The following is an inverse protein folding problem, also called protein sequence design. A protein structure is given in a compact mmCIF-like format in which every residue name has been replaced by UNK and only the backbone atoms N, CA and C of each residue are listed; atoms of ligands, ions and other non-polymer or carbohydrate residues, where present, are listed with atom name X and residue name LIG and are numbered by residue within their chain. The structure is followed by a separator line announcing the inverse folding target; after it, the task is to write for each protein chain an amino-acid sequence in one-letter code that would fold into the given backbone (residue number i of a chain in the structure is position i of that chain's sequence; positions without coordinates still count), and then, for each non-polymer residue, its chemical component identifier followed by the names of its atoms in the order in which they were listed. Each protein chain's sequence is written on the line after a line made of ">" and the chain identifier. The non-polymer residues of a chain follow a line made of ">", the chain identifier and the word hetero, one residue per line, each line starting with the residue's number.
data_IF_381970858524
#
_entry.id   IF_381970858524
#
_cell.length_a   1.000
_cell.length_b   1.000
_cell.length_c   1.000
_cell.angle_alpha   90.00
_cell.angle_beta   90.00
_cell.angle_gamma   90.00
#
_symmetry.space_group_name_H-M   'P 1'
#
loop_
_entity.id
_entity.type
_entity.pdbx_description
1 polymer ?
#
# COMPACT_ATOMS: atom_id res chain seq x y z
N UNK A 1 3.17 3.31 -14.38
CA UNK A 1 2.45 3.17 -14.78
C UNK A 1 1.22 3.18 -15.21
N UNK A 2 0.71 4.18 -16.28
CA UNK A 2 -1.12 4.88 -15.60
C UNK A 2 -1.36 5.53 -16.68
N UNK A 3 -1.95 5.27 -17.49
CA UNK A 3 -2.92 5.76 -18.53
C UNK A 3 -3.09 7.71 -18.56
N UNK A 4 -3.67 8.21 -17.27
CA UNK A 4 -3.58 9.30 -17.31
C UNK A 4 -2.36 9.86 -17.01
N UNK A 5 -1.10 9.12 -17.61
CA UNK A 5 0.15 9.61 -17.36
C UNK A 5 1.07 9.51 -18.18
N UNK A 6 -0.01 8.98 -19.30
CA UNK A 6 -0.02 9.27 -20.83
C UNK A 6 0.81 7.72 -21.21
N UNK A 7 0.70 6.91 -20.39
CA UNK A 7 1.33 5.12 -20.75
C UNK A 7 0.58 4.58 -21.68
N UNK A 8 1.37 4.10 -22.56
CA UNK A 8 1.04 3.94 -24.44
C UNK A 8 0.16 2.96 -24.34
N UNK A 9 0.15 1.73 -23.57
CA UNK A 9 -0.39 0.48 -23.21
C UNK A 9 -1.10 0.13 -22.43
N UNK A 10 -0.93 0.78 -21.33
CA UNK A 10 -1.67 0.35 -20.25
C UNK A 10 -2.85 1.08 -20.10
N UNK A 11 -3.99 0.49 -19.82
CA UNK A 11 -5.52 1.51 -19.42
C UNK A 11 -5.64 0.60 -18.23
N UNK A 12 -5.95 1.94 -17.40
CA UNK A 12 -6.28 2.26 -15.84
C UNK A 12 -7.61 2.96 -14.90
N UNK A 13 -8.71 2.41 -16.21
CA UNK A 13 -9.73 3.16 -16.14
C UNK A 13 -10.36 3.92 -14.81
N UNK A 14 -9.87 2.94 -13.70
CA UNK A 14 -10.73 3.36 -12.16
C UNK A 14 -9.71 4.59 -11.69
N UNK A 15 -8.04 4.42 -11.92
CA UNK A 15 -7.61 5.14 -11.51
C UNK A 15 -7.66 6.70 -12.65
N UNK A 16 -8.10 6.61 -13.85
CA UNK A 16 -8.20 7.93 -14.51
C UNK A 16 -9.07 8.24 -14.14
N UNK A 17 -10.25 7.84 -13.74
CA UNK A 17 -11.51 8.69 -13.14
C UNK A 17 -11.15 9.12 -12.12
N UNK A 18 -10.36 8.54 -10.71
CA UNK A 18 -10.00 9.40 -10.12
C UNK A 18 -9.09 10.68 -10.57
N UNK A 19 -8.23 10.68 -11.37
CA UNK A 19 -7.40 11.62 -11.99
C UNK A 19 -8.26 12.66 -12.34
N UNK A 20 -9.84 12.36 -13.23
CA UNK A 20 -10.43 13.55 -13.74
C UNK A 20 -11.40 13.80 -12.97
N UNK A 21 -11.88 13.54 -11.71
CA UNK A 21 -12.88 13.66 -10.85
C UNK A 21 -12.62 14.00 -9.53
N UNK A 22 -10.75 13.69 -9.87
CA UNK A 22 -9.65 14.57 -8.09
C UNK A 22 -8.99 15.43 -8.79
N UNK A 23 -7.82 15.68 -7.90
CA UNK A 23 -6.19 16.12 -8.36
C UNK A 23 -5.29 15.26 -9.13
N UNK A 24 -5.24 15.29 -9.83
CA UNK A 24 -3.80 14.70 -10.36
C UNK A 24 -2.46 16.30 -10.49
N UNK A 25 -1.71 15.46 -9.54
CA UNK A 25 -0.57 16.58 -9.16
C UNK A 25 0.96 15.56 -10.37
N UNK A 26 1.09 16.79 -10.97
CA UNK A 26 1.98 16.10 -11.90
C UNK A 26 3.76 16.45 -11.68
N UNK A 27 3.79 17.22 -10.73
CA UNK A 27 4.65 17.29 -9.70
C UNK A 27 4.83 16.70 -8.09
N UNK A 28 4.89 15.56 -8.30
CA UNK A 28 5.14 15.19 -6.85
C UNK A 28 6.06 14.33 -6.94
N UNK A 29 7.12 14.29 -5.41
CA UNK A 29 8.29 14.62 -5.70
C UNK A 29 8.28 13.26 -4.52
N UNK A 30 9.48 12.09 -4.70
CA UNK A 30 9.61 11.11 -3.52
C UNK A 30 11.14 11.87 -2.90
N UNK A 31 10.87 11.66 -1.86
CA UNK A 31 11.83 12.77 -1.13
C UNK A 31 13.01 11.97 -0.65
N UNK A 32 12.87 10.40 -0.34
CA UNK A 32 13.53 9.57 -0.29
C UNK A 32 13.11 8.40 -1.19
N UNK A 33 13.67 7.65 -2.41
CA UNK A 33 12.79 6.83 -3.81
C UNK A 33 13.93 5.45 -2.65
N UNK A 34 13.46 4.62 -1.19
CA UNK A 34 13.80 3.53 -1.23
C UNK A 34 12.06 3.64 0.14
N UNK A 35 11.50 1.83 -0.11
CA UNK A 35 10.47 1.59 0.75
C UNK A 35 9.71 2.18 1.77
N UNK A 36 10.62 1.94 2.85
CA UNK A 36 10.75 2.48 4.31
C UNK A 36 11.05 3.65 4.46
N UNK A 37 11.61 4.55 4.12
CA UNK A 37 11.88 5.89 4.06
C UNK A 37 10.83 6.73 3.14
N UNK A 38 10.43 6.17 2.28
CA UNK A 38 9.54 6.82 1.82
C UNK A 38 7.91 6.64 2.11
N UNK A 39 8.23 5.61 2.57
CA UNK A 39 6.46 5.07 3.32
C UNK A 39 6.53 5.78 4.68
N UNK A 40 7.47 5.83 5.58
CA UNK A 40 7.99 6.98 6.86
C UNK A 40 7.67 8.11 6.65
N UNK A 41 7.70 9.00 5.28
CA UNK A 41 7.66 9.99 4.99
C UNK A 41 6.33 10.40 4.67
N UNK A 42 5.48 9.97 3.75
CA UNK A 42 3.79 9.62 4.00
C UNK A 42 3.35 10.04 5.15
N UNK A 43 3.88 8.78 6.04
CA UNK A 43 3.18 8.71 7.20
C UNK A 43 3.22 9.52 8.48
N UNK A 44 4.40 10.08 8.41
CA UNK A 44 4.71 11.57 9.51
C UNK A 44 4.91 12.81 8.77
N UNK A 45 4.72 12.91 7.62
CA UNK A 45 4.81 14.61 6.93
C UNK A 45 6.59 14.55 6.71
N UNK A 46 7.58 14.19 7.40
CA UNK A 46 8.86 14.33 7.76
C UNK A 46 9.71 13.50 6.81
N UNK A 47 11.34 14.71 6.83
CA UNK A 47 12.21 14.26 5.95
C UNK A 47 12.58 12.96 6.55
N UNK A 48 13.46 12.14 5.74
CA UNK A 48 14.02 10.73 6.69
C UNK A 48 15.12 11.11 7.24
N UNK A 49 15.87 12.60 7.32
CA UNK A 49 16.27 12.77 8.49
C UNK A 49 15.57 13.00 9.66
N UNK A 50 14.71 13.29 9.95
CA UNK A 50 13.54 13.95 10.93
C UNK A 50 12.73 12.66 11.29
N UNK A 51 12.56 11.98 10.87
CA UNK A 51 11.59 10.41 10.92
C UNK A 51 12.46 9.45 11.61
N UNK A 52 13.75 9.73 11.13
CA UNK A 52 15.02 8.32 11.73
C UNK A 52 15.00 7.26 10.78
N UNK A 53 13.59 7.11 10.22
CA UNK A 53 14.32 5.70 9.12
C UNK A 53 14.89 5.88 7.68
N UNK A 54 15.88 5.65 7.21
CA UNK A 54 16.63 6.03 6.69
C UNK A 54 17.13 4.70 5.77
N UNK A 55 16.74 3.71 6.02
CA UNK A 55 16.88 2.73 5.47
C UNK A 55 15.86 1.46 5.79
N UNK A 56 15.71 0.26 4.64
CA UNK A 56 14.56 -1.19 4.86
C UNK A 56 14.75 -1.45 6.00
N UNK A 57 15.79 -1.78 6.53
CA UNK A 57 16.00 -2.02 7.75
C UNK A 57 15.68 -1.61 8.95
N UNK A 58 14.99 -0.36 9.33
CA UNK A 58 14.93 0.62 10.64
C UNK A 58 13.84 0.31 10.77
N UNK A 59 13.19 -0.05 11.50
CA UNK A 59 11.88 0.57 11.69
C UNK A 59 11.16 1.45 12.09
N UNK A 60 10.08 1.78 11.74
CA UNK A 60 9.26 2.71 11.88
C UNK A 60 9.23 3.10 13.46
N UNK A 61 9.28 4.50 14.02
CA UNK A 61 9.46 4.86 15.79
C UNK A 61 8.15 4.78 15.93
N UNK A 62 7.88 4.19 17.03
CA UNK A 62 6.35 3.80 17.58
C UNK A 62 5.57 5.26 18.36
N UNK A 63 6.70 6.02 18.87
CA UNK A 63 6.07 7.55 19.30
C UNK A 63 6.14 8.28 18.47
N UNK A 64 6.67 8.60 17.15
CA UNK A 64 6.74 9.21 15.68
C UNK A 64 5.20 9.42 15.81
N UNK A 65 4.61 10.87 15.39
CA UNK A 65 3.28 11.67 14.81
C UNK A 65 2.98 10.90 13.82
N UNK A 66 1.76 10.52 13.62
CA UNK A 66 1.40 9.86 12.06
C UNK A 66 0.13 10.20 11.79
N UNK A 67 -0.14 11.13 10.46
CA UNK A 67 -1.40 11.18 9.89
C UNK A 67 -2.86 10.05 10.74
N UNK A 68 -2.83 9.02 10.30
CA UNK A 68 -3.12 7.40 10.95
C UNK A 68 -3.73 7.62 12.85
N UNK A 69 -2.62 8.12 13.26
CA UNK A 69 -2.74 8.55 14.75
C UNK A 69 -3.59 9.55 14.96
N UNK A 70 -3.79 10.76 14.56
CA UNK A 70 -4.59 11.91 14.14
C UNK A 70 -5.86 12.23 13.69
N UNK A 71 -5.97 10.75 12.92
CA UNK A 71 -7.30 10.35 12.56
C UNK A 71 -8.00 9.59 13.16
N UNK A 72 -7.16 8.77 13.70
CA UNK A 72 -7.76 7.71 15.28
C UNK A 72 -8.38 8.81 16.07
N UNK A 73 -7.44 9.49 16.78
CA UNK A 73 -7.56 11.01 18.04
C UNK A 73 -8.82 11.32 17.45
N UNK A 74 -9.39 11.57 16.26
CA UNK A 74 -10.52 12.43 15.38
C UNK A 74 -11.56 11.57 15.81
N UNK A 75 -11.47 10.24 15.84
CA UNK A 75 -12.63 9.41 15.95
C UNK A 75 -12.91 8.83 14.62
N UNK A 76 -12.03 8.45 13.48
CA UNK A 76 -11.80 8.13 12.43
C UNK A 76 -11.70 6.24 12.88
N UNK A 77 -12.21 4.76 12.36
CA UNK A 77 -11.82 3.84 12.25
C UNK A 77 -10.49 4.04 11.38
N UNK A 78 -9.62 3.16 12.07
CA UNK A 78 -8.37 3.36 11.09
C UNK A 78 -7.74 1.93 10.66
N UNK A 79 -7.51 1.77 9.39
CA UNK A 79 -7.05 0.41 8.81
C UNK A 79 -5.66 0.44 7.91
N UNK A 80 -4.74 -0.28 8.11
CA UNK A 80 -3.77 -0.88 7.17
C UNK A 80 -3.75 -2.34 7.10
N UNK A 81 -4.08 -2.38 5.58
CA UNK A 81 -3.84 -3.88 4.56
C UNK A 81 -2.72 -4.05 3.62
N UNK A 82 -1.89 -4.87 4.06
CA UNK A 82 -1.14 -5.57 3.04
C UNK A 82 0.48 -4.84 3.65
N UNK A 83 1.57 -4.87 2.55
CA UNK A 83 2.68 -4.44 2.89
C UNK A 83 2.95 -2.87 3.54
N UNK A 84 3.55 -3.52 4.37
CA UNK A 84 4.15 -2.43 5.90
C UNK A 84 5.53 -1.61 5.59
N UNK A 85 6.35 -3.14 5.67
CA UNK A 85 7.85 -2.94 5.49
C UNK A 85 8.63 -1.55 5.49
N UNK A 86 8.49 -1.23 6.85
CA UNK A 86 9.10 -0.46 7.58
C UNK A 86 9.91 -0.85 8.77
N UNK A 87 11.22 -1.67 8.45
CA UNK A 87 11.70 -2.56 9.19
C UNK A 87 10.85 -4.07 8.54
N UNK A 88 12.13 -5.21 8.83
CA UNK A 88 12.14 -6.54 8.57
C UNK A 88 11.44 -7.51 9.58
N UNK A 89 12.19 -7.04 10.69
CA UNK A 89 12.13 -7.87 11.74
C UNK A 89 10.62 -7.90 12.35
N UNK A 90 9.53 -7.18 12.39
CA UNK A 90 8.11 -7.28 12.85
C UNK A 90 7.02 -7.07 11.89
N UNK A 91 6.23 -7.64 12.35
CA UNK A 91 4.56 -6.79 11.65
C UNK A 91 3.79 -6.82 12.78
N UNK A 92 3.84 -6.43 13.80
CA UNK A 92 3.44 -6.39 14.85
C UNK A 92 2.28 -5.23 14.33
N UNK A 93 1.16 -4.84 15.32
CA UNK A 93 0.15 -3.44 15.08
C UNK A 93 1.18 -2.55 15.26
N UNK A 94 0.56 -1.36 14.99
CA UNK A 94 1.19 -0.06 14.80
C UNK A 94 0.30 1.14 15.17
N UNK A 95 0.72 2.28 16.15
CA UNK A 95 -0.12 2.87 16.75
C UNK A 95 -0.77 4.06 15.84
N UNK A 96 -1.90 4.19 15.40
CA UNK A 96 -2.59 4.62 15.00
C UNK A 96 -3.53 4.08 14.17
N UNK A 97 -3.64 2.60 14.34
CA UNK A 97 -4.48 1.68 13.39
C UNK A 97 -5.48 0.71 14.41
N UNK A 98 -6.43 0.52 14.30
CA UNK A 98 -7.66 0.06 14.97
C UNK A 98 -7.51 -1.19 14.26
N UNK A 99 -7.38 -1.31 12.95
CA UNK A 99 -7.16 -2.59 11.91
C UNK A 99 -5.54 -2.98 11.58
N UNK A 100 -4.90 -4.15 11.35
CA UNK A 100 -3.47 -3.79 10.85
C UNK A 100 -3.30 -5.43 10.75
N UNK A 101 -3.46 -5.72 9.70
CA UNK A 101 -2.94 -6.70 8.39
C UNK A 101 -1.87 -6.51 7.62
N UNK A 102 -0.89 -7.39 8.00
CA UNK A 102 0.50 -7.13 7.38
C UNK A 102 1.49 -8.26 6.96
N UNK A 103 2.72 -8.54 7.01
CA UNK A 103 3.45 -9.38 6.94
C UNK A 103 4.88 -8.96 6.73
N UNK A 104 6.02 -9.31 7.65
CA UNK A 104 7.54 -9.17 7.55
C UNK A 104 7.47 -8.97 6.29
N UNK A 105 8.62 -7.62 6.18
CA UNK A 105 9.51 -7.65 5.08
C UNK A 105 8.88 -7.10 3.73
N UNK A 106 9.06 -7.84 2.86
CA UNK A 106 8.36 -7.88 1.20
C UNK A 106 7.49 -8.36 0.86
N UNK A 107 7.19 -9.34 1.49
CA UNK A 107 6.21 -10.59 1.11
C UNK A 107 6.39 -11.45 0.14
N UNK A 108 5.79 -12.57 -0.02
CA UNK A 108 5.16 -13.20 -1.26
C UNK A 108 4.08 -12.28 -2.56
N UNK A 109 4.28 -12.52 -3.32
CA UNK A 109 2.96 -12.97 -5.18
C UNK A 109 2.44 -13.31 -4.96
N UNK A 110 2.43 -14.76 -4.19
CA UNK A 110 1.33 -15.99 -3.97
C UNK A 110 1.73 -16.34 -2.43
N UNK A 111 0.60 -16.87 -2.03
CA UNK A 111 0.43 -17.28 -0.53
C UNK A 111 1.15 -17.11 0.45
N UNK A 112 0.79 -15.52 0.97
CA UNK A 112 1.98 -14.20 2.02
C UNK A 112 1.44 -15.12 3.14
N UNK A 113 2.19 -15.15 4.15
CA UNK A 113 1.70 -15.19 5.32
C UNK A 113 1.61 -14.04 6.02
N UNK A 114 0.19 -14.01 6.50
CA UNK A 114 -0.27 -12.68 6.83
C UNK A 114 -0.24 -12.34 8.72
N UNK A 115 0.15 -11.76 9.41
CA UNK A 115 -0.17 -11.52 10.81
C UNK A 115 -1.25 -10.40 11.12
N UNK A 116 -2.08 -10.71 11.63
CA UNK A 116 -4.15 -10.16 11.84
C UNK A 116 -3.90 -9.65 13.32
N UNK A 117 -3.08 -8.13 13.26
CA UNK A 117 -4.09 -7.67 14.13
C UNK A 117 -2.72 -8.38 15.61
N UNK A 118 -1.97 -8.61 15.55
CA UNK A 118 -1.08 -9.19 16.66
C UNK A 118 -1.49 -10.91 16.90
N UNK A 119 -2.44 -11.35 16.38
CA UNK A 119 -3.35 -12.20 16.87
C UNK A 119 -2.82 -13.90 16.25
N UNK A 120 -2.07 -13.28 15.27
CA UNK A 120 -1.17 -14.91 14.87
C UNK A 120 -0.74 -14.56 13.25
N UNK A 121 -0.38 -15.56 12.84
CA UNK A 121 0.32 -15.43 11.39
C UNK A 121 -0.73 -16.42 10.66
N UNK A 122 -1.57 -16.70 9.94
CA UNK A 122 -1.67 -17.43 8.47
C UNK A 122 -1.58 -16.99 7.37
N UNK A 123 -1.36 -18.00 6.51
CA UNK A 123 -1.05 -18.33 5.04
C UNK A 123 -2.23 -18.10 4.11
N UNK A 124 -2.74 -17.10 3.64
CA UNK A 124 -3.91 -16.36 2.42
C UNK A 124 -3.34 -17.25 1.25
N UNK A 125 -3.75 -18.11 0.57
CA UNK A 125 -3.86 -18.49 -0.70
C UNK A 125 -4.08 -17.42 -1.69
N UNK A 126 -3.55 -17.72 -2.77
CA UNK A 126 -3.81 -16.87 -3.99
C UNK A 126 -2.65 -15.32 -4.01
N UNK A 127 -3.42 -14.71 -5.21
CA UNK A 127 -2.37 -13.76 -5.83
C UNK A 127 -2.68 -12.31 -4.93
N UNK A 128 -1.49 -12.08 -4.33
CA UNK A 128 -1.22 -10.87 -3.39
C UNK A 128 -2.11 -9.63 -3.64
N UNK A 129 -2.25 -9.33 -4.77
CA UNK A 129 -3.11 -7.97 -5.46
C UNK A 129 -4.26 -8.17 -4.88
N UNK A 130 -4.85 -9.37 -5.36
CA UNK A 130 -6.19 -9.70 -5.31
C UNK A 130 -6.58 -10.28 -3.58
N UNK A 131 -5.48 -11.06 -3.24
CA UNK A 131 -5.85 -11.21 -1.55
C UNK A 131 -6.44 -9.43 -0.92
N UNK A 132 -5.28 -9.36 -0.71
CA UNK A 132 -5.40 -7.74 -0.24
C UNK A 132 -6.02 -6.80 -0.50
N UNK A 133 -6.75 -6.81 -1.79
CA UNK A 133 -8.21 -6.27 -2.33
C UNK A 133 -9.09 -6.73 -1.66
N UNK A 134 -9.15 -8.27 -1.26
CA UNK A 134 -11.01 -8.80 -1.45
C UNK A 134 -10.77 -8.76 0.67
N UNK A 135 -9.47 -8.35 1.24
CA UNK A 135 -9.47 -8.30 2.60
C UNK A 135 -10.29 -6.70 2.76
N UNK A 136 -9.31 -5.62 1.95
CA UNK A 136 -10.10 -4.60 2.04
C UNK A 136 -11.28 -3.82 1.67
N UNK A 137 -11.97 -5.17 0.79
CA UNK A 137 -13.08 -4.86 0.75
C UNK A 137 -14.00 -5.45 1.76
N UNK A 138 -13.53 -6.65 2.43
CA UNK A 138 -14.74 -7.14 3.37
C UNK A 138 -14.48 -6.04 4.76
N UNK A 139 -13.23 -5.80 5.13
CA UNK A 139 -13.27 -4.41 6.03
C UNK A 139 -13.81 -3.13 6.05
N UNK A 140 -14.04 -3.28 4.51
CA UNK A 140 -14.93 -1.88 3.99
C UNK A 140 -16.42 -1.95 3.89
N UNK A 141 -17.00 -3.21 3.66
CA UNK A 141 -17.91 -3.65 4.05
C UNK A 141 -18.40 -3.54 5.53
N UNK A 142 -17.66 -4.17 6.72
CA UNK A 142 -17.63 -4.36 7.97
C UNK A 142 -18.30 -2.80 8.49
N UNK A 143 -17.32 -2.25 7.77
CA UNK A 143 -17.61 -0.55 8.72
C UNK A 143 -18.68 0.06 8.39
N UNK A 144 -19.02 -0.45 6.77
CA UNK A 144 -20.50 0.36 6.25
C UNK A 144 -22.06 -0.48 7.24
N UNK A 145 -21.46 -1.63 7.66
CA UNK A 145 -22.93 -2.46 8.59
C UNK A 145 -22.34 -2.05 9.70
N UNK A 146 -21.70 -1.73 10.18
CA UNK A 146 -21.19 -0.90 11.84
C UNK A 146 -21.98 0.06 11.86
N UNK A 147 -21.53 0.83 11.09
CA UNK A 147 -21.93 2.51 11.19
C UNK A 147 -23.23 3.01 11.34
N UNK A 148 -24.58 1.78 11.06
CA UNK A 148 -25.76 2.20 11.35
C UNK A 148 -26.41 3.49 11.01
N UNK A 149 -27.11 4.40 11.71
CA UNK A 149 -27.37 5.60 11.40
C UNK A 149 -26.27 7.21 11.81
N UNK A 150 -25.41 6.65 12.20
CA UNK A 150 -24.04 7.34 12.95
C UNK A 150 -23.24 6.81 11.85
N UNK A 151 -22.56 7.99 11.17
CA UNK A 151 -21.64 7.78 10.14
C UNK A 151 -20.28 8.28 10.92
N UNK A 152 -19.53 7.06 11.31
CA UNK A 152 -18.17 6.65 11.47
C UNK A 152 -17.64 7.23 10.59
N UNK A 153 -16.44 7.69 10.32
CA UNK A 153 -15.69 8.01 9.17
C UNK A 153 -14.70 7.32 9.48
N UNK A 154 -14.20 6.69 8.32
CA UNK A 154 -13.00 5.52 8.28
C UNK A 154 -11.88 6.03 7.35
N UNK A 155 -10.81 5.00 7.49
CA UNK A 155 -9.54 5.65 7.04
C UNK A 155 -9.05 4.03 6.36
N UNK A 156 -8.95 3.33 5.10
CA UNK A 156 -8.01 2.55 4.98
C UNK A 156 -6.58 3.02 4.27
N UNK A 157 -5.90 2.37 4.71
CA UNK A 157 -4.36 2.11 3.64
C UNK A 157 -4.15 1.11 3.30
N UNK A 158 -4.00 1.19 2.06
CA UNK A 158 -3.68 -0.38 1.05
C UNK A 158 -2.34 -0.55 0.83
N UNK A 159 -1.51 -1.60 1.47
CA UNK A 159 -0.09 -1.69 0.46
C UNK A 159 0.10 -2.82 -0.06
N UNK A 160 -0.03 -2.26 -1.22
CA UNK A 160 0.01 -3.15 -2.55
C UNK A 160 1.91 -3.34 -2.77
N UNK A 161 2.14 -5.25 -2.77
CA UNK A 161 3.58 -5.63 -3.38
C UNK A 161 3.84 -5.41 -4.56
N UNK A 162 2.81 -5.32 -5.64
CA UNK A 162 2.83 -5.05 -7.62
C UNK A 162 3.29 -3.39 -7.68
N UNK A 163 4.09 -3.54 -7.96
CA UNK A 163 4.36 -3.78 -9.24
C UNK A 163 5.63 -4.17 -9.09
N UNK A 164 6.52 -4.46 -7.72
CA UNK A 164 7.82 -4.71 -7.03
C UNK A 164 8.50 -5.56 -7.68
N UNK A 165 9.58 -6.05 -8.23
CA UNK A 165 10.97 -6.98 -8.74
C UNK A 165 10.06 -7.89 -7.60
N UNK A 166 10.35 -9.41 -8.01
CA UNK A 166 10.82 -10.04 -9.74
C UNK A 166 8.92 -10.04 -10.27
N UNK A 167 8.24 -9.17 -10.25
CA UNK A 167 7.44 -8.92 -11.52
C UNK A 167 6.37 -10.31 -11.73
N UNK A 168 5.99 -10.74 -10.56
CA UNK A 168 5.12 -12.14 -10.78
C UNK A 168 3.95 -11.43 -11.77
N UNK A 169 3.24 -11.38 -12.47
CA UNK A 169 1.81 -11.07 -12.62
C UNK A 169 0.91 -12.54 -12.40
N UNK A 170 -0.02 -12.15 -12.02
CA UNK A 170 -1.43 -12.98 -11.51
C UNK A 170 -1.63 -13.66 -13.41
N UNK A 171 -1.71 -15.14 -13.35
CA UNK A 171 -1.72 -16.04 -14.66
C UNK A 171 -2.56 -15.60 -15.23
N UNK A 172 -3.58 -14.95 -15.00
CA UNK A 172 -4.84 -14.56 -16.74
C UNK A 172 -4.08 -13.50 -16.81
N UNK A 173 -3.16 -12.82 -16.72
CA UNK A 173 -2.44 -11.64 -17.54
C UNK A 173 -1.00 -11.98 -17.42
N UNK A 174 -0.82 -13.20 -18.09
CA UNK A 174 0.80 -13.78 -18.07
C UNK A 174 1.03 -13.14 -19.76
N UNK A 175 0.09 -13.25 -20.83
CA UNK A 175 0.33 -12.70 -21.66
C UNK A 175 -0.11 -12.14 -22.09
N UNK A 176 -0.89 -11.13 -21.78
CA UNK A 176 -1.75 -9.83 -22.00
C UNK A 176 -0.79 -8.58 -22.49
N UNK A 177 0.59 -8.88 -22.32
CA UNK A 177 1.44 -7.86 -23.41
C UNK A 177 2.21 -8.76 -24.17
N UNK A 178 1.97 -9.72 -24.75
CA UNK A 178 2.88 -10.31 -25.77
C UNK A 178 2.80 -9.71 -26.85
N UNK A 179 1.65 -9.28 -27.31
CA UNK A 179 1.78 -8.33 -28.67
C UNK A 179 2.24 -7.07 -28.80
N UNK A 180 2.49 -6.73 -27.50
CA UNK A 180 3.17 -4.98 -27.30
C UNK A 180 4.71 -5.02 -27.46
N UNK A 181 5.09 -4.32 -28.67
CA UNK A 181 6.71 -4.03 -29.13
C UNK A 181 7.45 -2.81 -28.12
N UNK A 182 7.66 -3.60 -27.43
CA UNK A 182 8.56 -2.08 -26.58
C UNK A 182 10.12 -1.47 -26.92
N UNK A 183 9.55 -0.34 -27.48
CA UNK A 183 10.81 0.62 -27.93
C UNK A 183 11.51 1.34 -26.52
N UNK A 184 12.57 0.96 -26.39
CA UNK A 184 13.49 1.27 -25.65
C UNK A 184 14.11 2.27 -25.72
N UNK A 185 14.24 3.11 -24.94
CA UNK A 185 15.01 4.51 -25.42
C UNK A 185 16.03 4.44 -25.27
N UNK A 186 17.22 5.52 -26.30
CA UNK A 186 18.31 5.30 -26.71
C UNK A 186 19.30 5.11 -25.29
N UNK A 187 18.90 5.15 -24.26
CA UNK A 187 19.45 5.52 -22.91
C UNK A 187 19.97 3.79 -22.03
N UNK A 188 18.70 3.13 -22.53
CA UNK A 188 18.80 1.96 -22.33
C UNK A 188 19.83 1.35 -22.53
N UNK A 189 21.23 1.66 -23.01
CA UNK A 189 22.17 0.83 -23.70
C UNK A 189 23.30 1.43 -23.24
#
# INVERSE_FOLDING_TARGET
>A
ALSCAGHPHLETPNIDRLAAEGIYFEKFFCTTSLCSPSRATLLSGLYAHAHGVTNNFTDYPGELDSFPRRLQQAGYRTAYIGKWHMGEASDEPRPGFDHFVTHKGQGKYFDTEFNFNGAGRRVVPGYYTKVVTDMSLAWMAEQQEAAGEGDEPFMLMIGQKAPHSFYFPEEKYADAFDHVEVNYPHSSF
#
